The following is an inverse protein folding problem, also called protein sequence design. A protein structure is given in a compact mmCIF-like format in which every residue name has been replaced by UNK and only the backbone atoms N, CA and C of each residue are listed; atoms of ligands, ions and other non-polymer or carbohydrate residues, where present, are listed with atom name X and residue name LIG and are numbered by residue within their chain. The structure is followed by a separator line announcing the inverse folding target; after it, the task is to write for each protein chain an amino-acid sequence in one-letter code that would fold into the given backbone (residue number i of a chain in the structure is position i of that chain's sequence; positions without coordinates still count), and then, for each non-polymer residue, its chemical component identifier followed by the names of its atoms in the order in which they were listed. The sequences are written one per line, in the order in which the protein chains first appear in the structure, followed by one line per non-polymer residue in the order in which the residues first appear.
data_IF_311607895341
#
_entry.id   IF_311607895341
#
_cell.length_a   1.000
_cell.length_b   1.000
_cell.length_c   1.000
_cell.angle_alpha   90.00
_cell.angle_beta   90.00
_cell.angle_gamma   90.00
#
_symmetry.space_group_name_H-M   'P 1'
#
loop_
_entity.id
_entity.type
_entity.pdbx_description
1 polymer ?
#
# COMPACT_ATOMS: atom_id res chain seq x y z
N UNK A 1 23.81 54.26 -38.01
CA UNK A 1 23.76 54.09 -36.30
C UNK A 1 23.17 52.68 -36.48
N UNK A 2 23.94 51.66 -36.20
CA UNK A 2 23.52 50.08 -36.23
C UNK A 2 23.30 49.76 -34.58
N UNK A 3 22.08 49.48 -34.93
CA UNK A 3 21.91 48.68 -33.38
C UNK A 3 21.97 47.55 -32.81
N UNK A 4 22.57 47.44 -31.97
CA UNK A 4 23.81 46.14 -31.08
C UNK A 4 22.52 45.05 -30.35
N UNK A 5 21.99 45.18 -31.08
CA UNK A 5 20.82 43.78 -29.97
C UNK A 5 21.40 43.22 -29.41
N UNK A 6 21.57 43.24 -27.83
CA UNK A 6 22.35 42.29 -27.14
C UNK A 6 21.27 41.00 -27.59
N UNK A 7 21.44 39.43 -27.32
CA UNK A 7 21.08 38.80 -27.17
C UNK A 7 21.51 38.05 -26.12
N UNK A 8 20.26 38.05 -25.15
CA UNK A 8 20.79 37.63 -23.69
C UNK A 8 20.64 35.93 -23.83
N UNK A 9 22.03 35.91 -24.08
CA UNK A 9 21.98 33.95 -23.52
C UNK A 9 22.07 33.91 -22.46
N UNK A 10 20.72 32.74 -22.59
CA UNK A 10 19.72 32.25 -21.45
C UNK A 10 21.12 31.08 -20.38
N UNK A 11 21.27 31.73 -19.53
CA UNK A 11 22.13 31.43 -18.65
C UNK A 11 21.98 29.39 -18.65
N UNK A 12 23.15 28.98 -18.44
CA UNK A 12 23.11 27.24 -18.24
C UNK A 12 21.82 26.86 -16.86
N UNK A 13 21.22 26.18 -17.73
CA UNK A 13 20.39 25.63 -16.22
C UNK A 13 21.55 24.93 -15.44
N UNK A 14 21.70 25.04 -14.23
CA UNK A 14 22.82 24.27 -13.16
C UNK A 14 21.92 22.77 -12.75
N UNK A 15 22.39 21.65 -13.40
CA UNK A 15 21.94 20.51 -12.86
C UNK A 15 22.00 20.45 -11.10
N UNK A 16 20.48 19.62 -11.21
CA UNK A 16 20.58 19.28 -9.66
C UNK A 16 21.81 18.47 -9.32
N UNK A 17 22.61 18.57 -8.39
CA UNK A 17 23.69 17.60 -7.69
C UNK A 17 22.83 16.04 -7.40
N UNK A 18 23.56 14.91 -7.53
CA UNK A 18 22.94 14.06 -7.07
C UNK A 18 22.77 13.89 -5.52
N UNK A 19 23.61 14.31 -4.66
CA UNK A 19 24.00 13.92 -3.51
C UNK A 19 24.21 15.20 -3.15
N UNK A 20 22.79 15.29 -2.08
CA UNK A 20 22.22 16.64 -1.45
C UNK A 20 23.10 16.95 -0.27
N UNK A 21 23.49 15.99 0.22
CA UNK A 21 24.67 16.27 2.25
C UNK A 21 25.51 17.01 1.59
N UNK A 22 26.02 17.02 0.65
CA UNK A 22 27.58 17.72 0.34
C UNK A 22 27.40 19.35 0.10
N UNK A 23 26.33 19.25 0.20
CA UNK A 23 26.11 20.79 0.21
C UNK A 23 25.53 21.50 1.26
N UNK A 24 26.28 22.74 1.96
CA UNK A 24 26.53 23.23 3.22
C UNK A 24 25.88 24.37 3.47
N UNK A 25 25.48 25.08 2.20
CA UNK A 25 25.01 26.90 2.39
C UNK A 25 23.33 26.62 2.02
N UNK A 26 22.32 26.90 2.90
CA UNK A 26 21.36 26.94 2.54
C UNK A 26 20.64 27.86 1.73
N UNK A 27 20.88 29.20 1.33
CA UNK A 27 20.63 29.66 0.40
C UNK A 27 21.02 28.84 -1.09
N UNK A 28 21.90 28.34 -1.53
CA UNK A 28 22.06 27.15 -2.59
C UNK A 28 20.75 25.98 -1.90
N UNK A 29 20.89 25.22 -1.00
CA UNK A 29 19.71 23.95 -0.92
C UNK A 29 18.33 24.72 -1.18
N UNK A 30 17.93 26.13 -1.02
CA UNK A 30 16.55 26.80 -1.52
C UNK A 30 16.51 27.17 -2.54
N UNK A 31 17.63 27.17 -3.42
CA UNK A 31 17.35 27.61 -5.01
C UNK A 31 16.97 25.98 -5.25
N UNK A 32 17.97 25.10 -5.09
CA UNK A 32 17.30 23.66 -5.65
C UNK A 32 16.33 23.39 -5.16
N UNK A 33 15.45 23.31 -3.78
CA UNK A 33 13.74 22.87 -3.28
C UNK A 33 13.28 23.97 -4.21
N UNK A 34 13.55 25.18 -4.43
CA UNK A 34 12.81 26.33 -5.25
C UNK A 34 12.92 25.44 -6.97
N UNK A 35 14.00 25.08 -7.46
CA UNK A 35 13.80 24.15 -9.09
C UNK A 35 13.25 22.92 -8.65
N UNK A 36 13.03 21.88 -8.02
CA UNK A 36 12.26 20.98 -7.48
C UNK A 36 10.60 21.21 -7.49
N UNK A 37 10.42 22.07 -7.03
CA UNK A 37 9.01 22.96 -6.74
C UNK A 37 8.82 23.47 -8.14
N UNK A 38 9.07 24.07 -9.22
CA UNK A 38 8.91 24.15 -10.21
C UNK A 38 8.82 23.07 -11.14
N UNK A 39 9.33 21.62 -11.15
CA UNK A 39 9.25 21.13 -12.01
C UNK A 39 8.22 19.96 -11.76
N UNK A 40 7.78 20.20 -10.11
CA UNK A 40 6.59 19.21 -9.81
C UNK A 40 5.45 20.02 -10.37
N UNK A 41 5.18 21.64 -10.34
CA UNK A 41 4.21 21.71 -10.24
C UNK A 41 3.52 21.74 -11.86
N UNK A 42 4.96 21.90 -12.77
CA UNK A 42 4.72 21.77 -14.65
C UNK A 42 4.13 19.72 -14.72
N UNK A 43 4.83 18.68 -13.68
CA UNK A 43 3.76 17.58 -13.87
C UNK A 43 2.94 17.38 -13.42
N UNK A 44 2.78 17.86 -12.21
CA UNK A 44 1.19 17.97 -12.08
C UNK A 44 0.23 18.62 -12.62
N UNK A 45 0.43 20.02 -13.23
CA UNK A 45 -0.42 20.31 -14.77
C UNK A 45 -0.03 19.54 -15.20
N UNK A 46 0.74 18.98 -16.16
CA UNK A 46 0.33 17.77 -17.25
C UNK A 46 -0.65 16.60 -16.85
N UNK A 47 -0.01 16.09 -15.87
CA UNK A 47 -1.27 15.08 -15.22
C UNK A 47 -2.74 15.23 -14.79
N UNK A 48 -3.02 16.79 -14.81
CA UNK A 48 -4.59 17.36 -14.63
C UNK A 48 -5.06 17.84 -16.24
N UNK A 49 -3.89 18.08 -17.31
CA UNK A 49 -4.62 18.55 -18.18
C UNK A 49 -4.47 18.02 -19.60
N UNK A 50 -3.46 16.75 -19.04
CA UNK A 50 -3.83 15.93 -20.88
C UNK A 50 -3.91 14.67 -20.80
N UNK A 51 -5.11 14.61 -21.61
CA UNK A 51 -5.98 12.82 -22.37
C UNK A 51 -4.15 11.83 -22.25
N UNK A 52 -3.19 11.47 -21.69
CA UNK A 52 -2.01 11.19 -21.46
C UNK A 52 -2.66 9.83 -21.94
N UNK A 53 -2.00 8.33 -22.26
CA UNK A 53 -2.17 7.09 -22.03
C UNK A 53 -1.66 6.54 -20.88
N UNK A 54 -2.69 5.32 -20.30
CA UNK A 54 -2.33 5.12 -19.18
C UNK A 54 -0.89 4.29 -18.23
N UNK A 55 0.27 4.20 -19.37
CA UNK A 55 1.49 4.03 -19.43
C UNK A 55 2.31 5.43 -18.93
N UNK A 56 1.86 6.40 -19.62
CA UNK A 56 2.63 7.77 -19.53
C UNK A 56 1.84 8.49 -18.02
N UNK A 57 0.84 8.08 -17.93
CA UNK A 57 0.02 8.72 -16.80
C UNK A 57 1.05 8.13 -15.11
N UNK A 58 1.29 6.74 -15.40
CA UNK A 58 2.04 6.14 -14.59
C UNK A 58 3.51 6.35 -14.23
N UNK A 59 4.22 6.52 -15.53
CA UNK A 59 5.76 6.98 -15.56
C UNK A 59 5.48 8.63 -15.02
N UNK A 60 4.57 9.69 -15.05
CA UNK A 60 4.95 10.92 -14.81
C UNK A 60 4.30 10.62 -13.28
N UNK A 61 3.51 9.89 -12.17
CA UNK A 61 3.28 9.76 -11.44
C UNK A 61 4.33 9.17 -10.56
N UNK A 62 4.85 8.34 -11.73
CA UNK A 62 6.85 7.69 -10.80
C UNK A 62 7.60 8.83 -10.40
N UNK A 63 7.62 9.56 -12.00
CA UNK A 63 8.32 10.84 -12.03
C UNK A 63 8.08 12.19 -10.72
N UNK A 64 6.72 12.20 -10.02
CA UNK A 64 6.41 13.16 -8.94
C UNK A 64 6.61 12.83 -7.78
N UNK A 65 6.32 11.07 -8.05
CA UNK A 65 6.96 10.75 -6.22
C UNK A 65 8.54 10.76 -6.40
N UNK A 66 9.27 10.62 -7.03
CA UNK A 66 10.59 10.85 -7.35
C UNK A 66 11.03 12.08 -6.58
N UNK A 67 10.43 13.54 -7.24
CA UNK A 67 10.33 14.80 -7.16
C UNK A 67 10.25 15.17 -5.59
N UNK A 68 9.26 14.66 -5.07
CA UNK A 68 8.17 14.79 -3.97
C UNK A 68 9.89 14.24 -3.12
N UNK A 69 9.94 12.94 -3.01
CA UNK A 69 11.48 12.58 -2.05
C UNK A 69 12.43 13.62 -2.43
N UNK A 70 12.76 13.84 -3.28
CA UNK A 70 13.73 14.72 -3.56
C UNK A 70 13.61 16.25 -2.71
N UNK A 71 12.13 16.65 -2.87
CA UNK A 71 11.92 17.77 -1.87
C UNK A 71 12.09 17.93 -1.01
N UNK A 72 11.98 16.82 -0.53
CA UNK A 72 11.67 16.33 1.47
C UNK A 72 13.29 16.04 1.69
N UNK A 73 13.87 15.59 0.89
CA UNK A 73 15.69 15.29 1.37
C UNK A 73 15.66 16.41 1.08
N UNK A 74 15.93 17.72 0.54
CA UNK A 74 15.93 19.22 0.17
C UNK A 74 15.43 20.04 1.60
N UNK A 75 14.62 19.36 2.11
CA UNK A 75 13.66 20.25 3.21
C UNK A 75 14.63 19.58 4.55
N UNK A 76 14.84 18.45 4.17
CA UNK A 76 15.87 17.85 5.80
C UNK A 76 17.14 18.05 5.75
N UNK A 77 17.67 19.17 4.60
CA UNK A 77 19.25 19.02 4.53
C UNK A 77 18.93 20.79 5.27
N UNK A 78 18.20 21.11 4.45
CA UNK A 78 17.60 22.84 5.01
C UNK A 78 17.65 22.82 6.79
N UNK A 79 16.60 21.96 6.73
CA UNK A 79 16.64 21.52 8.70
C UNK A 79 18.09 21.55 9.31
N UNK A 80 18.45 20.57 8.71
CA UNK A 80 19.94 19.56 9.57
C UNK A 80 21.14 21.12 9.30
N UNK A 81 21.10 21.77 8.47
CA UNK A 81 21.91 23.42 8.36
C UNK A 81 21.28 24.42 9.09
N UNK A 82 20.25 24.20 9.85
CA UNK A 82 19.49 25.14 10.79
C UNK A 82 18.98 26.39 9.81
N UNK A 83 18.54 26.01 8.64
CA UNK A 83 17.31 27.04 7.91
C UNK A 83 15.80 26.78 8.24
N UNK A 84 14.96 27.09 7.79
CA UNK A 84 13.73 27.15 7.77
C UNK A 84 13.33 25.46 8.18
N UNK A 85 12.60 24.96 8.49
CA UNK A 85 11.68 24.07 8.85
C UNK A 85 10.40 24.41 8.01
N UNK A 86 10.48 23.50 6.70
CA UNK A 86 9.30 23.58 5.84
C UNK A 86 8.59 22.33 5.82
N UNK A 87 8.98 21.00 6.46
CA UNK A 87 8.41 20.05 7.16
C UNK A 87 7.02 20.87 7.89
N UNK A 88 7.59 20.99 8.65
CA UNK A 88 6.49 21.51 9.84
C UNK A 88 5.39 22.46 9.40
N UNK A 89 5.68 23.70 8.63
CA UNK A 89 5.02 24.44 7.95
C UNK A 89 4.14 23.88 6.75
N UNK A 90 3.32 22.65 6.98
CA UNK A 90 2.29 21.53 6.11
C UNK A 90 1.56 22.66 5.65
N UNK A 91 1.23 23.85 4.97
CA UNK A 91 0.68 24.35 4.03
C UNK A 91 0.45 24.07 2.97
N UNK A 92 -0.18 23.43 3.07
CA UNK A 92 -1.13 22.54 1.62
C UNK A 92 -0.64 23.63 0.05
N UNK A 93 0.42 23.54 0.01
CA UNK A 93 1.43 24.34 -1.19
C UNK A 93 0.35 23.71 -2.56
N UNK A 94 0.34 22.42 -2.66
CA UNK A 94 -0.39 21.65 -3.33
C UNK A 94 -2.05 21.25 -3.08
N UNK A 95 -2.69 21.86 -4.34
CA UNK A 95 -4.57 21.53 -3.97
C UNK A 95 -4.87 20.33 -3.97
N UNK A 96 -3.83 19.57 -4.61
CA UNK A 96 -3.94 17.76 -4.80
C UNK A 96 -2.42 17.15 -4.39
N UNK A 97 -3.06 16.99 -2.94
CA UNK A 97 -1.35 16.90 -2.45
C UNK A 97 -1.26 15.21 -2.74
N UNK A 98 -1.54 13.89 -3.74
CA UNK A 98 -2.17 12.92 -4.10
C UNK A 98 -2.29 11.90 -2.83
N UNK A 99 -2.76 11.17 -3.54
CA UNK A 99 -3.95 10.34 -2.33
C UNK A 99 -2.61 8.66 -2.45
N UNK A 100 -2.69 8.31 -0.67
CA UNK A 100 -1.52 7.41 -0.48
C UNK A 100 -2.97 5.72 -0.68
N UNK A 101 -2.29 4.89 -1.11
CA UNK A 101 -3.60 3.41 -0.57
C UNK A 101 -2.95 2.88 0.74
N UNK A 102 -3.47 2.83 1.92
CA UNK A 102 -3.52 2.26 2.75
C UNK A 102 -2.40 3.23 3.37
N UNK A 103 -1.93 2.92 4.82
CA UNK A 103 -1.38 3.59 5.66
C UNK A 103 0.37 2.86 5.96
N UNK A 104 0.51 1.67 4.59
CA UNK A 104 2.01 1.45 4.75
C UNK A 104 3.11 2.04 3.93
N UNK A 105 2.82 2.39 2.95
CA UNK A 105 3.05 3.21 1.64
C UNK A 105 3.48 4.46 1.52
N UNK A 106 4.33 5.01 1.55
CA UNK A 106 4.29 6.25 1.08
C UNK A 106 4.22 6.86 -0.45
N UNK A 107 4.38 5.96 -1.22
CA UNK A 107 4.04 6.01 -2.64
C UNK A 107 2.70 7.12 -2.51
N UNK A 108 2.40 7.38 -3.36
CA UNK A 108 1.05 8.64 -3.71
C UNK A 108 0.33 8.35 -4.95
N UNK A 109 -0.57 8.65 -5.54
CA UNK A 109 -1.44 8.86 -7.08
C UNK A 109 -1.87 10.71 -6.71
N UNK A 110 -1.53 10.84 -7.78
CA UNK A 110 -2.07 12.34 -7.75
C UNK A 110 -2.91 12.68 -9.46
N UNK A 111 -3.60 13.60 -9.24
CA UNK A 111 -4.60 13.39 -10.27
C UNK A 111 -5.02 12.63 -11.11
N UNK A 112 -5.02 12.05 -12.90
CA UNK A 112 -5.44 11.16 -13.40
C UNK A 112 -5.37 9.45 -12.58
N UNK A 113 -3.82 9.53 -11.99
CA UNK A 113 -3.51 8.59 -11.65
C UNK A 113 -4.33 7.71 -10.96
N UNK A 114 -4.98 8.77 -10.51
CA UNK A 114 -5.99 7.79 -9.38
C UNK A 114 -6.62 7.15 -10.30
N UNK A 115 -7.33 7.70 -11.73
CA UNK A 115 -8.39 6.64 -12.38
C UNK A 115 -7.72 5.47 -13.05
N UNK A 116 -6.74 5.50 -12.82
CA UNK A 116 -6.09 4.26 -13.38
C UNK A 116 -6.73 2.96 -13.52
N UNK A 117 -6.76 1.67 -13.99
CA UNK A 117 -7.23 0.72 -13.85
C UNK A 117 -6.69 -0.22 -12.53
N UNK A 118 -7.22 -1.03 -11.93
CA UNK A 118 -6.70 -1.46 -10.92
C UNK A 118 -6.34 -0.41 -9.51
N UNK A 119 -5.67 0.74 -9.92
CA UNK A 119 -5.55 1.87 -8.87
C UNK A 119 -6.84 1.97 -8.09
N UNK A 120 -8.21 2.57 -9.18
CA UNK A 120 -9.44 3.00 -8.90
C UNK A 120 -10.31 2.08 -7.97
N UNK A 121 -10.12 0.70 -8.04
CA UNK A 121 -10.71 -0.06 -7.61
C UNK A 121 -9.99 -0.11 -6.12
N UNK A 122 -9.01 -0.20 -6.21
CA UNK A 122 -8.08 -0.15 -4.17
C UNK A 122 -8.25 1.27 -3.53
N UNK A 123 -8.83 2.49 -4.10
CA UNK A 123 -9.10 3.62 -3.93
C UNK A 123 -10.54 3.38 -3.15
N UNK A 124 -11.76 2.65 -4.62
CA UNK A 124 -12.98 2.74 -4.04
C UNK A 124 -13.05 1.51 -2.92
N UNK A 125 -12.47 0.16 -2.79
CA UNK A 125 -12.31 -0.68 -2.12
C UNK A 125 -12.03 0.32 -0.63
N UNK A 126 -10.75 0.78 -0.24
CA UNK A 126 -10.47 1.76 0.84
C UNK A 126 -11.96 2.73 1.55
N UNK A 127 -12.92 3.03 0.74
CA UNK A 127 -13.57 4.11 0.73
C UNK A 127 -15.19 3.49 1.25
N UNK A 128 -15.21 2.04 1.12
CA UNK A 128 -16.16 0.85 1.46
C UNK A 128 -15.93 0.58 2.51
N UNK A 129 -14.18 0.64 3.32
CA UNK A 129 -14.58 0.01 5.11
C UNK A 129 -14.42 1.79 5.33
N UNK A 130 -15.96 2.19 5.73
CA UNK A 130 -16.37 3.02 6.76
C UNK A 130 -15.31 3.32 7.85
N UNK A 131 -14.44 4.87 7.87
CA UNK A 131 -13.48 4.33 8.92
C UNK A 131 -13.48 4.14 10.06
N UNK A 132 -12.40 3.30 10.74
CA UNK A 132 -13.63 2.73 12.24
C UNK A 132 -13.88 3.39 12.99
N UNK A 133 -13.10 4.87 12.77
CA UNK A 133 -13.99 6.16 13.80
C UNK A 133 -15.41 6.57 13.63
N UNK A 134 -15.47 6.48 12.06
CA UNK A 134 -17.08 6.59 12.15
C UNK A 134 -17.97 5.32 11.75
N UNK A 135 -17.40 4.09 12.18
CA UNK A 135 -18.16 3.09 12.40
C UNK A 135 -18.47 2.98 13.80
N UNK A 136 -17.34 3.36 14.40
CA UNK A 136 -17.28 3.36 16.06
C UNK A 136 -18.72 4.04 16.09
N UNK A 137 -18.23 5.60 16.26
CA UNK A 137 -19.15 6.89 15.95
C UNK A 137 -20.94 6.35 15.84
N UNK A 138 -21.55 5.85 14.74
CA UNK A 138 -21.99 5.50 14.01
C UNK A 138 -22.89 4.46 14.93
N UNK A 139 -22.06 3.64 15.67
CA UNK A 139 -22.64 2.38 16.14
C UNK A 139 -23.00 3.24 17.93
N UNK A 140 -22.15 3.95 18.32
CA UNK A 140 -22.46 4.76 19.56
C UNK A 140 -23.78 5.42 19.43
N UNK A 141 -24.35 5.86 18.32
CA UNK A 141 -25.45 6.27 17.92
C UNK A 141 -26.50 6.00 17.80
N UNK A 142 -26.65 4.58 18.00
CA UNK A 142 -27.45 3.72 17.48
C UNK A 142 -28.01 3.44 18.94
N UNK A 143 -29.73 3.56 19.32
CA UNK A 143 -29.98 3.06 20.36
C UNK A 143 -30.29 1.84 20.10
N UNK A 144 -29.78 1.00 20.60
CA UNK A 144 -29.35 -0.57 20.48
C UNK A 144 -29.84 -1.14 22.27
N UNK A 145 -30.99 -1.77 22.20
CA UNK A 145 -31.70 -2.74 23.12
C UNK A 145 -30.81 -3.07 23.80
N UNK A 146 -31.13 -3.60 25.12
CA UNK A 146 -30.39 -4.28 26.27
C UNK A 146 -30.32 -5.89 25.72
N UNK A 147 -30.73 -6.06 25.38
CA UNK A 147 -30.77 -7.49 24.24
C UNK A 147 -29.53 -7.38 23.73
N UNK A 148 -29.17 -6.46 23.10
CA UNK A 148 -28.06 -7.10 22.53
C UNK A 148 -26.89 -6.59 22.56
N UNK A 149 -26.76 -6.13 23.77
CA UNK A 149 -25.81 -5.93 25.22
C UNK A 149 -25.68 -7.68 26.05
N UNK A 150 -26.15 -8.40 25.37
CA UNK A 150 -26.45 -9.62 26.35
C UNK A 150 -27.48 -9.14 27.49
N UNK A 151 -27.85 -8.72 27.70
CA UNK A 151 -29.04 -8.96 29.05
C UNK A 151 -30.41 -9.53 28.61
N UNK A 152 -30.59 -10.78 28.30
CA UNK A 152 -31.75 -10.99 28.53
C UNK A 152 -32.50 -11.26 29.63
N UNK A 153 -33.41 -11.43 29.98
CA UNK A 153 -34.20 -12.09 31.10
C UNK A 153 -33.58 -14.09 31.26
N UNK A 154 -33.38 -13.72 32.83
CA UNK A 154 -33.40 -15.36 33.00
C UNK A 154 -34.14 -16.41 32.35
N UNK A 155 -35.12 -15.85 32.53
CA UNK A 155 -36.15 -16.74 31.71
C UNK A 155 -36.13 -17.33 30.34
N UNK A 156 -35.82 -16.44 29.55
CA UNK A 156 -35.73 -16.62 28.22
C UNK A 156 -34.06 -17.25 28.25
N UNK A 157 -33.16 -16.99 28.96
CA UNK A 157 -32.22 -17.50 28.65
C UNK A 157 -31.78 -19.00 28.83
N UNK A 158 -32.87 -19.52 29.97
CA UNK A 158 -32.97 -20.56 30.23
C UNK A 158 -33.82 -21.23 28.87
N UNK A 159 -35.14 -21.41 28.55
CA UNK A 159 -35.57 -21.36 26.84
C UNK A 159 -34.03 -21.64 25.50
N UNK A 160 -33.44 -20.75 25.74
CA UNK A 160 -32.21 -20.37 24.35
C UNK A 160 -31.30 -21.40 24.81
N UNK A 161 -30.82 -22.13 26.41
CA UNK A 161 -30.17 -23.11 26.44
C UNK A 161 -30.81 -24.41 25.92
N UNK A 162 -31.87 -24.98 26.54
CA UNK A 162 -32.49 -25.93 26.12
C UNK A 162 -32.42 -26.13 24.66
N UNK A 163 -32.87 -24.80 23.73
CA UNK A 163 -33.06 -25.28 22.59
C UNK A 163 -31.69 -25.01 22.17
N UNK A 164 -30.55 -24.78 22.38
CA UNK A 164 -28.97 -24.64 21.67
C UNK A 164 -28.90 -26.91 22.35
N UNK A 165 -28.77 -26.80 23.50
CA UNK A 165 -28.92 -28.35 23.53
C UNK A 165 -29.36 -29.38 22.52
N UNK A 166 -31.06 -28.89 22.13
CA UNK A 166 -31.93 -30.29 21.44
C UNK A 166 -31.19 -29.95 19.87
N UNK A 167 -30.73 -28.71 19.72
CA UNK A 167 -29.65 -28.45 18.75
C UNK A 167 -28.38 -29.07 17.89
N UNK A 168 -27.14 -29.21 19.35
CA UNK A 168 -26.23 -29.65 19.29
C UNK A 168 -26.50 -31.25 19.24
N UNK A 169 -27.42 -31.94 20.46
CA UNK A 169 -27.75 -33.51 19.87
C UNK A 169 -27.92 -33.93 18.69
N UNK A 170 -28.81 -32.87 18.18
CA UNK A 170 -29.26 -33.27 16.47
C UNK A 170 -28.07 -33.23 15.56
N UNK A 171 -27.05 -32.27 16.14
CA UNK A 171 -25.94 -32.32 15.14
C UNK A 171 -25.29 -33.23 15.30
N UNK A 172 -24.87 -33.76 16.71
CA UNK A 172 -24.14 -35.07 17.28
C UNK A 172 -24.68 -36.25 16.53
N UNK A 173 -25.94 -36.22 16.51
CA UNK A 173 -26.34 -37.48 16.10
C UNK A 173 -26.76 -37.60 14.22
N UNK A 174 -26.61 -36.20 13.58
CA UNK A 174 -26.13 -36.44 11.89
C UNK A 174 -24.72 -36.79 11.94
N UNK A 175 -23.84 -36.27 13.09
CA UNK A 175 -22.47 -36.89 12.78
C UNK A 175 -21.90 -37.93 13.04
N UNK A 176 -22.57 -38.88 13.89
CA UNK A 176 -22.73 -40.05 14.28
C UNK A 176 -23.24 -40.78 13.39
N UNK A 177 -24.32 -40.59 12.37
CA UNK A 177 -24.43 -41.30 10.72
C UNK A 177 -23.65 -40.59 10.37
N UNK A 178 -22.67 -39.98 9.69
CA UNK A 178 -22.14 -39.45 8.95
C UNK A 178 -20.76 -40.37 9.01
N UNK A 179 -20.66 -40.79 10.40
CA UNK A 179 -19.30 -41.00 10.29
C UNK A 179 -18.64 -42.54 10.31
N UNK A 180 -19.79 -43.23 10.13
CA UNK A 180 -20.31 -44.60 9.74
C UNK A 180 -19.77 -44.83 8.24
N UNK A 181 -20.03 -43.73 7.62
CA UNK A 181 -19.73 -43.73 5.79
C UNK A 181 -18.63 -43.71 5.88
N UNK A 182 -17.69 -42.61 6.47
CA UNK A 182 -16.33 -41.75 6.37
C UNK A 182 -14.93 -42.90 6.81
N UNK A 183 -15.61 -43.78 7.89
CA UNK A 183 -14.29 -45.02 8.04
C UNK A 183 -13.28 -45.84 7.61
N UNK A 184 -14.37 -46.14 6.13
CA UNK A 184 -13.73 -47.45 5.03
C UNK A 184 -12.59 -46.81 4.55
N UNK A 185 -12.80 -45.49 3.89
CA UNK A 185 -11.47 -45.02 3.18
C UNK A 185 -10.68 -44.44 4.32
N UNK A 186 -10.40 -44.24 5.19
CA UNK A 186 -9.65 -43.32 6.21
C UNK A 186 -8.64 -44.65 6.71
N UNK A 187 -7.22 -44.29 5.67
CA UNK A 187 -5.83 -45.00 5.97
C UNK A 187 -5.35 -43.61 6.83
N UNK A 188 -4.48 -43.89 8.15
CA UNK A 188 -4.09 -43.69 8.81
C UNK A 188 -2.43 -43.02 7.67
N UNK A 189 -2.03 -42.10 7.71
CA UNK A 189 -0.78 -41.63 7.17
C UNK A 189 0.44 -42.55 7.43
N UNK A 190 0.87 -43.41 7.47
CA UNK A 190 1.99 -44.04 8.24
C UNK A 190 3.20 -43.21 7.33
N UNK A 191 3.68 -42.75 8.21
CA UNK A 191 5.39 -42.22 7.80
C UNK A 191 6.35 -42.92 8.13
N UNK A 192 6.42 -43.96 7.70
CA UNK A 192 7.48 -45.26 7.97
C UNK A 192 9.04 -45.24 7.78
N UNK A 193 9.06 -44.14 7.13
CA UNK A 193 10.66 -43.51 6.91
C UNK A 193 10.89 -41.93 6.41
N UNK A 194 11.62 -41.60 7.77
CA UNK A 194 11.61 -39.84 7.86
C UNK A 194 12.87 -39.97 7.14
N UNK A 195 13.65 -39.23 5.72
CA UNK A 195 14.78 -39.35 5.01
C UNK A 195 16.32 -38.64 6.04
N UNK A 196 17.02 -38.92 6.30
CA UNK A 196 18.06 -38.11 6.83
C UNK A 196 18.70 -37.29 5.84
N UNK A 197 19.28 -36.32 6.19
CA UNK A 197 19.36 -35.56 5.25
C UNK A 197 20.75 -35.31 4.15
N UNK A 198 21.40 -36.96 4.46
CA UNK A 198 22.34 -37.24 3.50
C UNK A 198 21.71 -37.88 2.52
N UNK A 199 20.61 -38.51 2.78
CA UNK A 199 19.33 -39.19 1.66
C UNK A 199 18.44 -38.21 0.86
N UNK A 200 18.36 -37.07 1.55
CA UNK A 200 17.51 -35.73 0.96
C UNK A 200 18.96 -35.16 -0.24
N UNK A 201 19.75 -35.14 0.21
CA UNK A 201 21.11 -34.73 -0.70
C UNK A 201 21.35 -35.81 -2.06
N UNK A 202 21.28 -36.52 -1.92
CA UNK A 202 21.17 -37.87 -3.08
C UNK A 202 20.44 -37.88 -4.11
N UNK A 203 18.97 -37.83 -3.13
CA UNK A 203 17.45 -37.60 -3.92
C UNK A 203 17.65 -36.30 -5.00
N UNK A 204 17.89 -35.04 -4.26
CA UNK A 204 18.25 -33.68 -4.65
C UNK A 204 19.16 -34.10 -5.84
N UNK A 205 20.26 -34.58 -6.11
CA UNK A 205 21.34 -34.64 -6.88
C UNK A 205 20.71 -35.07 -7.78
N UNK A 206 20.17 -36.55 -8.01
CA UNK A 206 19.99 -37.68 -8.81
C UNK A 206 18.75 -36.57 -9.47
N UNK A 207 17.88 -36.17 -9.36
CA UNK A 207 16.79 -35.11 -9.64
C UNK A 207 17.28 -34.08 -10.49
N UNK A 208 18.29 -33.59 -9.89
CA UNK A 208 19.01 -32.48 -10.89
C UNK A 208 19.90 -32.96 -12.05
N UNK A 209 20.36 -34.39 -11.71
CA UNK A 209 21.16 -35.35 -13.00
C UNK A 209 20.12 -35.35 -14.10
N UNK A 210 18.73 -35.80 -13.67
CA UNK A 210 17.33 -36.37 -14.44
C UNK A 210 16.83 -35.21 -15.06
N UNK A 211 16.65 -34.18 -14.49
CA UNK A 211 16.39 -32.50 -15.59
C UNK A 211 17.06 -32.28 -15.96
N UNK A 212 18.31 -32.63 -16.30
CA UNK A 212 19.73 -31.91 -17.04
C UNK A 212 19.73 -33.34 -18.03
N UNK A 213 19.41 -34.41 -18.34
CA UNK A 213 19.65 -34.91 -18.91
C UNK A 213 18.36 -35.28 -20.05
N UNK A 214 16.69 -35.15 -19.39
CA UNK A 214 15.93 -34.91 -20.21
C UNK A 214 15.73 -33.36 -20.86
N UNK A 215 16.70 -32.34 -20.50
CA UNK A 215 16.97 -31.17 -21.35
C UNK A 215 17.98 -31.07 -22.27
N UNK A 216 18.84 -32.11 -22.75
CA UNK A 216 19.47 -32.79 -23.58
C UNK A 216 19.05 -33.75 -24.73
N UNK A 217 17.87 -34.24 -24.54
CA UNK A 217 17.09 -34.56 -25.34
C UNK A 217 15.94 -33.81 -25.80
#
# INVERSE_FOLDING_TARGET
MSSNQYVVGSKPVEKRPRNIKNINSVATCEKHRQSVIKDLSKKINKIQSAQLPDYQVRDLNDAINQLMREKHAWEIQIRDLGGINYIYSKAKLFADDGEKIGEIDDYRYYGRARELPGVKELFEADMTFVPERLRKQEMQQRQLDAWYYGYTPLEEEASLQDYEKTISDQRMERLSQERTHSLENWKPIVIEHIPAREEVERILLERRKNALLHRLV
#
